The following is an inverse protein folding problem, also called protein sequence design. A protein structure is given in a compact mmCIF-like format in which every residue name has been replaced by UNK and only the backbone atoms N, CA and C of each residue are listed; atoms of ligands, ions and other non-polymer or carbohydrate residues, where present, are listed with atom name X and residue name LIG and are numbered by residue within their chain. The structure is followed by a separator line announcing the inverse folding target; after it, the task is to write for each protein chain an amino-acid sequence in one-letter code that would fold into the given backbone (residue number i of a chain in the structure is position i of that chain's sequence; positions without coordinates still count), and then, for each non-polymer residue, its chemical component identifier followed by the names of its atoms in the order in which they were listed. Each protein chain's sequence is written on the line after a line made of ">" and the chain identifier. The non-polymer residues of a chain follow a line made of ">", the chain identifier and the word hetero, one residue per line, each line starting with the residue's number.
data_IF_523546809933
#
_entry.id   IF_523546809933
#
_cell.length_a   1.000
_cell.length_b   1.000
_cell.length_c   1.000
_cell.angle_alpha   90.00
_cell.angle_beta   90.00
_cell.angle_gamma   90.00
#
_symmetry.space_group_name_H-M   'P 1'
#
loop_
_entity.id
_entity.type
_entity.pdbx_description
1 polymer ?
#
# COMPACT_ATOMS: atom_id res chain seq x y z
N UNK A 1 66.21 26.75 -31.57
CA UNK A 1 66.19 25.39 -31.97
C UNK A 1 66.14 24.23 -31.15
N UNK A 2 65.36 24.47 -29.77
CA UNK A 2 65.47 22.75 -29.16
C UNK A 2 64.90 22.97 -27.32
N UNK A 3 64.71 24.19 -27.57
CA UNK A 3 63.63 24.50 -25.68
C UNK A 3 62.32 24.53 -26.27
N UNK A 4 62.08 25.96 -26.81
CA UNK A 4 60.80 26.33 -27.25
C UNK A 4 59.99 25.39 -28.59
N UNK A 5 60.60 24.77 -29.06
CA UNK A 5 59.58 23.89 -29.78
C UNK A 5 59.29 22.76 -29.00
N UNK A 6 59.86 22.08 -27.74
CA UNK A 6 58.85 21.06 -26.71
C UNK A 6 57.84 21.08 -25.82
N UNK A 7 57.94 22.67 -25.76
CA UNK A 7 56.92 23.57 -24.92
C UNK A 7 55.54 23.54 -25.70
N UNK A 8 55.60 23.75 -26.88
CA UNK A 8 54.98 24.39 -28.01
C UNK A 8 54.26 22.33 -28.39
N UNK A 9 54.85 21.53 -28.56
CA UNK A 9 54.51 20.01 -28.84
C UNK A 9 53.78 19.34 -27.44
N UNK A 10 54.08 19.54 -26.09
CA UNK A 10 53.64 19.38 -25.21
C UNK A 10 52.02 19.86 -24.78
N UNK A 11 51.65 21.08 -25.44
CA UNK A 11 50.39 22.01 -25.40
C UNK A 11 49.58 21.68 -26.10
N UNK A 12 50.10 20.60 -27.66
CA UNK A 12 49.22 20.37 -28.36
C UNK A 12 48.36 18.42 -28.20
N UNK A 13 49.27 17.95 -27.22
CA UNK A 13 48.84 16.44 -26.81
C UNK A 13 48.22 16.45 -26.20
N UNK A 14 47.50 17.56 -24.93
CA UNK A 14 47.01 17.89 -24.22
C UNK A 14 45.08 18.29 -24.84
N UNK A 15 45.27 18.77 -26.13
CA UNK A 15 44.38 18.39 -26.91
C UNK A 15 43.68 17.30 -28.02
N UNK A 16 44.44 16.64 -27.52
CA UNK A 16 44.07 15.35 -28.17
C UNK A 16 43.60 14.04 -26.77
N UNK A 17 43.40 14.33 -26.26
CA UNK A 17 42.84 13.17 -25.42
C UNK A 17 41.08 13.60 -24.49
N UNK A 18 40.86 15.25 -24.78
CA UNK A 18 39.38 15.25 -24.36
C UNK A 18 38.54 15.22 -25.85
N UNK A 19 37.78 14.33 -25.15
CA UNK A 19 36.20 14.20 -25.40
C UNK A 19 35.92 14.48 -26.46
N UNK A 20 35.35 13.51 -27.39
CA UNK A 20 34.58 13.53 -28.61
C UNK A 20 33.21 14.11 -27.87
N UNK A 21 32.99 15.38 -28.19
CA UNK A 21 31.17 16.16 -27.91
C UNK A 21 30.43 15.66 -28.81
N UNK A 22 29.79 14.18 -27.97
CA UNK A 22 28.47 13.72 -28.28
C UNK A 22 27.44 14.69 -27.39
N UNK A 23 27.24 15.85 -28.23
CA UNK A 23 26.43 16.49 -27.58
C UNK A 23 25.13 15.87 -27.51
N UNK A 24 24.62 15.22 -27.24
CA UNK A 24 23.30 14.85 -27.13
C UNK A 24 22.58 15.93 -26.32
N UNK A 25 21.95 16.90 -27.23
CA UNK A 25 20.46 17.52 -27.06
C UNK A 25 19.72 17.03 -26.53
N UNK A 26 19.42 16.18 -25.33
CA UNK A 26 18.21 15.88 -24.88
C UNK A 26 17.14 16.91 -24.64
N UNK A 27 16.31 17.10 -25.92
CA UNK A 27 15.85 18.19 -25.76
C UNK A 27 14.88 17.60 -25.14
N UNK A 28 14.51 17.78 -23.42
CA UNK A 28 13.25 17.89 -22.83
C UNK A 28 12.34 19.47 -22.87
N UNK A 29 11.20 18.70 -23.65
CA UNK A 29 10.60 20.55 -23.56
C UNK A 29 10.38 20.35 -21.95
N UNK A 30 10.85 21.40 -21.78
CA UNK A 30 10.84 22.25 -20.33
C UNK A 30 9.84 22.84 -20.17
N UNK A 31 8.53 22.38 -21.12
CA UNK A 31 7.15 23.18 -20.45
C UNK A 31 6.36 22.20 -20.05
N UNK A 32 6.48 21.90 -18.71
CA UNK A 32 5.08 21.53 -17.73
C UNK A 32 3.78 23.10 -17.64
N UNK A 33 3.37 22.82 -18.87
CA UNK A 33 2.45 23.83 -18.71
C UNK A 33 1.80 23.35 -17.08
N UNK A 34 2.09 24.87 -16.47
CA UNK A 34 1.18 24.03 -15.09
C UNK A 34 -0.19 24.04 -15.35
N UNK A 35 -0.84 22.82 -14.82
CA UNK A 35 -2.46 22.69 -15.68
C UNK A 35 -3.11 23.65 -14.41
N UNK A 36 -3.85 24.21 -14.92
CA UNK A 36 -4.94 25.41 -14.43
C UNK A 36 -5.91 24.60 -14.04
N UNK A 37 -5.69 23.71 -12.87
CA UNK A 37 -6.78 23.03 -12.30
C UNK A 37 -8.36 23.49 -12.03
N UNK A 38 -7.99 24.60 -11.61
CA UNK A 38 -9.19 25.90 -11.74
C UNK A 38 -10.43 25.81 -12.59
N UNK A 39 -9.93 25.36 -13.89
CA UNK A 39 -10.26 25.44 -15.09
C UNK A 39 -11.18 24.22 -15.39
N UNK A 40 -10.67 23.15 -14.40
CA UNK A 40 -11.07 21.34 -15.23
C UNK A 40 -12.31 21.49 -14.38
N UNK A 41 -13.45 20.61 -14.39
CA UNK A 41 -14.56 20.04 -13.84
C UNK A 41 -14.05 18.75 -12.61
N UNK A 42 -14.99 18.70 -11.79
CA UNK A 42 -14.75 17.49 -10.59
C UNK A 42 -14.78 16.38 -11.12
N UNK A 43 -15.16 16.15 -12.32
CA UNK A 43 -15.48 15.00 -13.16
C UNK A 43 -13.89 14.34 -13.37
N UNK A 44 -13.34 15.62 -14.51
CA UNK A 44 -12.47 15.79 -15.51
C UNK A 44 -11.13 15.13 -13.84
N UNK A 45 -10.94 15.88 -12.97
CA UNK A 45 -10.35 16.22 -11.81
C UNK A 45 -9.84 14.30 -11.25
N UNK A 46 -11.27 14.03 -10.88
CA UNK A 46 -11.08 12.50 -10.68
C UNK A 46 -10.98 11.34 -11.61
N UNK A 47 -11.56 11.58 -12.83
CA UNK A 47 -10.84 10.52 -13.73
C UNK A 47 -9.14 11.06 -13.83
N UNK A 48 -8.57 12.01 -13.85
CA UNK A 48 -7.10 12.23 -13.77
C UNK A 48 -6.69 11.58 -12.76
N UNK A 49 -7.00 12.20 -11.63
CA UNK A 49 -6.40 11.73 -9.92
C UNK A 49 -6.64 10.12 -10.21
N UNK A 50 -7.92 9.42 -10.93
CA UNK A 50 -7.65 8.05 -10.30
C UNK A 50 -6.88 7.40 -11.29
N UNK A 51 -6.44 8.38 -12.67
CA UNK A 51 -5.34 7.96 -13.61
C UNK A 51 -3.70 7.53 -12.92
N UNK A 52 -3.52 8.79 -12.48
CA UNK A 52 -2.35 8.75 -11.58
C UNK A 52 -2.18 7.87 -10.26
N UNK A 53 -3.44 8.11 -9.48
CA UNK A 53 -3.32 7.20 -8.35
C UNK A 53 -3.18 5.50 -9.20
N UNK A 54 -3.78 4.95 -10.19
CA UNK A 54 -3.13 3.62 -10.45
C UNK A 54 -2.09 3.64 -11.07
N UNK A 55 -1.26 4.75 -11.91
CA UNK A 55 0.37 4.99 -12.15
C UNK A 55 1.48 4.69 -10.87
N UNK A 56 0.82 5.63 -9.73
CA UNK A 56 1.23 5.49 -8.21
C UNK A 56 1.43 4.07 -8.00
N UNK A 57 0.49 3.28 -8.06
CA UNK A 57 0.77 1.70 -6.93
C UNK A 57 1.49 1.23 -7.96
N UNK A 58 1.80 0.96 -9.33
CA UNK A 58 2.33 0.28 -10.35
C UNK A 58 3.94 1.09 -9.90
N UNK A 59 4.07 2.56 -10.17
CA UNK A 59 5.58 2.83 -10.32
C UNK A 59 6.44 3.08 -9.07
N UNK A 60 5.47 3.62 -8.15
CA UNK A 60 6.26 3.91 -6.99
C UNK A 60 7.52 3.50 -6.18
N UNK A 61 7.19 1.95 -5.99
CA UNK A 61 7.95 1.40 -5.86
C UNK A 61 8.43 1.75 -4.32
N UNK A 62 7.08 2.48 -3.21
CA UNK A 62 7.24 3.30 -2.07
C UNK A 62 8.32 4.24 -2.00
N UNK A 63 8.12 4.71 -3.29
CA UNK A 63 9.43 6.31 -3.07
C UNK A 63 8.32 6.97 -3.63
N UNK A 64 8.50 8.64 -3.52
CA UNK A 64 7.90 9.62 -4.05
C UNK A 64 8.66 9.34 -5.30
N UNK A 65 7.65 9.54 -6.76
CA UNK A 65 7.98 10.01 -8.49
C UNK A 65 6.94 10.67 -8.70
N UNK A 66 6.70 11.38 -9.57
CA UNK A 66 5.93 12.29 -10.50
C UNK A 66 4.69 11.70 -10.49
N UNK A 67 4.29 10.86 -11.00
CA UNK A 67 2.59 9.95 -10.83
C UNK A 67 2.15 9.92 -9.19
N UNK A 68 3.07 9.62 -8.45
CA UNK A 68 2.62 9.73 -6.98
C UNK A 68 2.65 11.06 -6.51
N UNK A 69 3.16 12.00 -6.67
CA UNK A 69 2.97 13.67 -6.87
C UNK A 69 1.71 13.86 -7.39
N UNK A 70 1.58 13.66 -8.80
CA UNK A 70 0.68 13.99 -9.68
C UNK A 70 -1.10 13.57 -8.69
N UNK A 71 -0.89 12.39 -8.22
CA UNK A 71 -1.62 11.84 -7.66
C UNK A 71 -2.51 12.43 -6.14
N UNK A 72 -1.42 12.57 -5.55
CA UNK A 72 -1.56 13.09 -4.33
C UNK A 72 -1.85 14.87 -4.04
N UNK A 73 -1.62 15.61 -5.26
CA UNK A 73 -1.75 17.19 -5.36
C UNK A 73 -3.55 16.74 -5.88
N UNK A 74 -3.62 15.96 -6.92
CA UNK A 74 -5.32 16.21 -7.57
C UNK A 74 -5.76 15.44 -6.57
N UNK A 75 -5.91 14.59 -5.66
CA UNK A 75 -6.85 14.25 -4.69
C UNK A 75 -6.72 15.34 -3.45
N UNK A 76 -5.86 16.28 -3.07
CA UNK A 76 -5.69 17.38 -2.62
C UNK A 76 -6.44 18.31 -2.74
N UNK A 77 -6.75 18.53 -4.15
CA UNK A 77 -7.44 19.55 -4.49
C UNK A 77 -8.83 19.43 -4.79
N UNK A 78 -9.39 17.89 -4.50
CA UNK A 78 -10.37 17.21 -4.89
C UNK A 78 -10.97 17.36 -3.23
N UNK A 79 -10.40 16.73 -2.50
CA UNK A 79 -10.62 16.80 -1.17
C UNK A 79 -11.09 18.26 -0.23
N UNK A 80 -10.32 19.55 -0.73
CA UNK A 80 -10.56 20.86 -0.42
C UNK A 80 -11.64 21.04 -1.40
N UNK A 81 -12.34 20.72 -2.29
CA UNK A 81 -13.25 21.17 -3.53
C UNK A 81 -14.65 20.31 -2.40
N UNK A 82 -14.41 18.99 -2.06
CA UNK A 82 -15.79 18.63 -1.56
C UNK A 82 -14.91 17.22 -0.52
N UNK A 83 -14.85 18.57 1.35
CA UNK A 83 -14.56 17.83 2.05
C UNK A 83 -15.23 16.79 2.82
N UNK A 84 -16.34 16.68 2.20
CA UNK A 84 -17.29 16.32 2.73
C UNK A 84 -17.20 14.65 2.17
N UNK A 85 -16.50 14.17 1.24
CA UNK A 85 -16.44 13.01 0.40
C UNK A 85 -15.28 12.52 1.08
N UNK A 86 -15.85 11.61 2.04
CA UNK A 86 -14.46 10.43 2.30
C UNK A 86 -13.40 9.54 1.49
N UNK A 87 -13.69 9.16 0.06
CA UNK A 87 -13.37 9.20 -0.79
C UNK A 87 -11.85 9.28 -0.73
N UNK A 88 -11.80 10.63 -1.68
CA UNK A 88 -10.42 11.44 -1.12
C UNK A 88 -9.22 11.28 -0.31
N UNK A 89 -9.79 11.89 0.75
CA UNK A 89 -9.14 11.56 1.98
C UNK A 89 -8.68 10.09 2.68
N UNK A 90 -9.62 8.89 1.75
CA UNK A 90 -8.99 7.27 2.29
C UNK A 90 -7.92 7.12 0.82
N UNK A 91 -8.20 7.11 -0.11
CA UNK A 91 -7.16 7.83 -1.62
C UNK A 91 -5.51 8.56 -0.94
N UNK A 92 -5.94 9.70 -0.28
CA UNK A 92 -4.26 10.27 0.20
C UNK A 92 -3.76 9.42 1.50
N UNK A 93 -4.58 9.08 2.20
CA UNK A 93 -4.29 8.24 3.58
C UNK A 93 -3.47 6.99 2.62
N UNK A 94 -4.06 6.37 1.39
CA UNK A 94 -3.37 5.24 0.85
C UNK A 94 -2.19 5.61 0.44
N UNK A 95 -2.43 6.61 -0.19
CA UNK A 95 -0.72 7.28 -1.25
C UNK A 95 0.51 7.74 -0.40
N UNK A 96 -0.03 8.26 1.57
CA UNK A 96 0.72 8.41 2.26
C UNK A 96 1.53 7.89 2.48
N UNK A 97 0.30 6.50 2.86
CA UNK A 97 1.01 4.52 3.20
C UNK A 97 1.71 3.97 2.69
N UNK A 98 1.74 4.02 1.44
CA UNK A 98 2.55 3.57 0.44
C UNK A 98 4.11 3.97 0.21
N UNK A 99 4.16 5.80 0.62
CA UNK A 99 5.54 6.40 0.37
C UNK A 99 5.96 6.31 2.33
N UNK A 100 5.42 5.39 3.01
CA UNK A 100 5.84 5.57 4.08
C UNK A 100 5.36 6.81 5.46
N UNK A 101 5.01 7.69 4.87
CA UNK A 101 5.06 8.65 5.48
C UNK A 101 3.24 8.51 6.67
N UNK A 102 3.68 7.69 7.55
CA UNK A 102 3.03 7.11 8.83
C UNK A 102 1.84 7.95 9.22
N UNK A 103 2.43 9.52 9.66
CA UNK A 103 1.46 10.29 10.05
C UNK A 103 0.52 11.14 9.54
N UNK A 104 1.14 11.47 8.11
CA UNK A 104 -0.09 11.57 7.29
C UNK A 104 -1.30 10.59 6.70
N UNK A 105 -0.99 9.12 6.99
CA UNK A 105 -1.83 7.91 6.22
C UNK A 105 -2.40 7.81 7.84
N UNK A 106 -1.96 7.98 8.65
CA UNK A 106 -3.14 8.18 9.71
C UNK A 106 -4.30 8.98 9.92
N UNK A 107 -3.81 10.11 9.46
CA UNK A 107 -4.14 11.15 9.97
C UNK A 107 -5.52 11.18 8.88
N UNK A 108 -5.24 11.07 7.66
CA UNK A 108 -6.04 11.05 6.56
C UNK A 108 -7.00 9.58 6.90
N UNK A 109 -6.79 8.26 7.31
CA UNK A 109 -7.68 7.70 7.06
C UNK A 109 -8.56 8.04 8.99
N UNK A 110 -8.26 8.51 9.80
CA UNK A 110 -8.59 8.95 11.18
C UNK A 110 -9.99 10.29 10.70
N UNK A 111 -9.48 11.30 10.13
CA UNK A 111 -10.24 12.27 9.04
C UNK A 111 -11.54 11.78 8.53
N UNK A 112 -11.52 10.89 7.45
CA UNK A 112 -12.26 10.04 6.83
C UNK A 112 -13.38 9.43 7.50
N UNK A 113 -12.68 8.47 8.57
CA UNK A 113 -13.77 7.96 9.45
C UNK A 113 -14.32 9.07 10.84
N UNK A 114 -13.77 10.38 10.82
CA UNK A 114 -14.53 11.02 11.71
C UNK A 114 -15.63 12.19 10.68
N UNK A 115 -15.54 11.57 9.42
CA UNK A 115 -16.53 12.63 8.23
C UNK A 115 -17.75 11.65 8.44
N UNK A 116 -17.45 9.96 8.12
CA UNK A 116 -18.52 9.22 7.57
C UNK A 116 -17.69 7.46 8.60
N UNK A 117 -18.22 7.49 9.69
CA UNK A 117 -18.04 6.65 10.13
C UNK A 117 -18.59 5.06 9.78
N UNK A 118 -19.64 4.91 9.40
CA UNK A 118 -20.37 3.79 8.90
C UNK A 118 -19.53 3.26 7.36
N UNK A 119 -18.73 4.04 7.06
CA UNK A 119 -18.01 3.52 5.66
C UNK A 119 -17.08 2.16 6.23
N UNK A 120 -16.63 1.06 5.39
CA UNK A 120 -16.10 0.21 6.04
C UNK A 120 -14.45 0.21 5.35
N UNK A 121 -14.30 1.04 4.27
CA UNK A 121 -12.77 1.10 3.86
C UNK A 121 -12.52 1.85 4.40
N UNK A 122 -12.37 2.99 4.68
CA UNK A 122 -10.95 3.43 5.99
C UNK A 122 -11.04 2.73 6.95
N UNK A 123 -11.85 1.94 7.67
CA UNK A 123 -11.44 1.29 8.91
C UNK A 123 -10.31 -0.54 7.82
N UNK A 124 -10.96 -0.71 6.80
CA UNK A 124 -10.30 -1.85 6.06
C UNK A 124 -8.78 -0.93 5.85
N UNK A 125 -8.46 -0.14 5.47
CA UNK A 125 -7.42 0.64 4.84
C UNK A 125 -6.49 0.79 6.33
N UNK A 126 -6.85 1.29 7.32
CA UNK A 126 -6.19 1.61 8.69
C UNK A 126 -5.81 0.09 8.90
N UNK A 127 -6.13 -0.92 8.75
CA UNK A 127 -6.56 -2.54 9.24
C UNK A 127 -5.09 -2.74 8.11
N UNK A 128 -4.82 -2.28 7.14
CA UNK A 128 -3.79 -3.08 5.99
C UNK A 128 -2.09 -2.11 6.13
N UNK A 129 -3.01 -0.40 7.12
CA UNK A 129 -1.70 -0.01 7.48
C UNK A 129 -1.28 -0.86 8.90
N UNK A 130 -1.33 -0.97 9.91
CA UNK A 130 -1.73 -1.84 11.24
C UNK A 130 -0.76 -3.16 10.46
N UNK A 131 -1.43 -4.13 9.65
CA UNK A 131 -0.73 -5.54 9.26
C UNK A 131 0.73 -5.38 8.77
N UNK A 132 1.15 -4.58 7.68
CA UNK A 132 1.96 -4.43 7.24
C UNK A 132 3.39 -3.71 7.97
N UNK A 133 3.13 -2.95 9.60
CA UNK A 133 4.18 -2.93 10.57
C UNK A 133 4.02 -4.03 11.45
N UNK A 134 3.21 -5.36 11.56
CA UNK A 134 2.95 -6.33 12.08
C UNK A 134 2.23 -5.83 13.69
N UNK A 135 1.83 -4.59 13.38
CA UNK A 135 0.66 -4.59 14.51
C UNK A 135 -0.41 -5.40 14.22
N UNK A 136 -0.45 -6.13 14.52
CA UNK A 136 -1.30 -7.38 14.51
C UNK A 136 -2.46 -7.30 15.19
N UNK A 137 -2.39 -6.63 16.53
CA UNK A 137 -3.26 -6.64 17.25
C UNK A 137 -4.59 -5.48 17.08
N UNK A 138 -3.65 -4.44 16.49
CA UNK A 138 -4.41 -3.46 15.78
C UNK A 138 -5.18 -3.60 14.52
N UNK A 139 -4.27 -4.02 13.92
CA UNK A 139 -4.92 -4.56 12.61
C UNK A 139 -6.30 -4.98 12.65
N UNK A 140 -6.39 -6.54 13.38
CA UNK A 140 -7.44 -7.18 13.35
C UNK A 140 -8.44 -6.31 14.31
N UNK A 141 -8.29 -5.65 15.16
CA UNK A 141 -9.54 -4.61 15.81
C UNK A 141 -10.06 -3.32 14.75
N UNK A 142 -9.19 -3.25 13.23
CA UNK A 142 -9.63 -2.21 12.70
C UNK A 142 -10.54 -2.85 11.25
N UNK A 143 -10.06 -4.39 11.10
CA UNK A 143 -10.39 -5.72 10.11
C UNK A 143 -12.41 -5.97 10.57
N UNK A 144 -11.69 -6.16 11.97
CA UNK A 144 -13.31 -6.75 13.05
C UNK A 144 -14.35 -5.35 12.43
N UNK A 145 -13.78 -3.77 12.93
CA UNK A 145 -14.28 -2.73 12.49
C UNK A 145 -15.14 -2.68 11.11
N UNK A 146 -14.45 -2.58 10.03
CA UNK A 146 -14.84 -2.71 8.99
C UNK A 146 -15.49 -3.92 8.26
N UNK A 147 -15.65 -5.18 9.19
CA UNK A 147 -16.53 -6.41 8.65
C UNK A 147 -17.89 -6.03 9.61
N UNK A 148 -18.01 -5.08 10.44
CA UNK A 148 -18.88 -4.28 11.15
C UNK A 148 -20.03 -3.65 10.13
N UNK A 149 -18.99 -3.01 9.38
CA UNK A 149 -19.93 -1.95 8.50
C UNK A 149 -19.86 -2.12 6.97
N UNK A 150 -19.97 -3.19 6.65
CA UNK A 150 -20.84 -3.71 5.79
C UNK A 150 -19.57 -4.17 4.46
N UNK A 151 -18.21 -4.73 5.46
CA UNK A 151 -17.10 -5.67 4.67
C UNK A 151 -17.55 -7.04 5.53
N UNK A 152 -18.38 -7.23 5.87
CA UNK A 152 -18.81 -8.63 6.01
C UNK A 152 -18.38 -10.12 4.82
N UNK A 153 -18.72 -9.56 3.80
CA UNK A 153 -18.56 -10.72 2.48
C UNK A 153 -17.44 -10.29 1.98
N UNK A 154 -16.56 -9.10 2.49
CA UNK A 154 -15.47 -8.69 1.30
C UNK A 154 -14.00 -9.87 1.62
N UNK A 155 -13.78 -10.26 0.81
CA UNK A 155 -12.78 -11.37 0.80
C UNK A 155 -11.62 -10.94 1.49
N UNK A 156 -10.88 -9.46 0.90
CA UNK A 156 -9.84 -9.50 2.09
C UNK A 156 -9.88 -9.27 3.40
N UNK A 157 -10.80 -8.75 3.86
CA UNK A 157 -11.69 -8.88 5.36
C UNK A 157 -11.15 -9.55 5.56
N UNK A 158 -12.19 -10.94 4.79
CA UNK A 158 -12.15 -12.31 5.87
C UNK A 158 -10.83 -13.07 5.96
N UNK A 159 -10.21 -12.79 4.82
CA UNK A 159 -8.86 -13.63 4.54
C UNK A 159 -7.97 -12.75 6.22
N UNK A 160 -7.79 -11.74 5.92
CA UNK A 160 -6.87 -11.04 6.45
C UNK A 160 -7.41 -10.80 8.16
N UNK A 161 -8.62 -11.31 8.81
CA UNK A 161 -8.96 -11.51 9.66
C UNK A 161 -8.27 -13.20 10.13
N UNK A 162 -8.73 -13.97 9.35
CA UNK A 162 -8.48 -15.34 9.87
C UNK A 162 -6.55 -15.52 9.79
N UNK A 163 -6.05 -14.50 8.36
CA UNK A 163 -4.56 -14.50 8.76
C UNK A 163 -4.01 -14.55 9.88
N UNK A 164 -4.23 -13.04 10.42
CA UNK A 164 -4.29 -12.46 11.70
C UNK A 164 -4.31 -13.67 13.20
N UNK A 165 -5.62 -14.23 13.19
CA UNK A 165 -5.94 -15.69 13.67
C UNK A 165 -4.91 -16.86 13.93
N UNK A 166 -4.52 -16.44 12.77
CA UNK A 166 -3.58 -18.32 12.59
C UNK A 166 -2.15 -17.34 13.19
N UNK A 167 -1.88 -16.52 13.10
CA UNK A 167 -0.69 -15.82 13.73
C UNK A 167 -0.56 -15.64 15.17
N UNK A 168 -1.56 -15.75 15.74
CA UNK A 168 -2.11 -15.49 17.37
C UNK A 168 -1.87 -16.94 17.83
N UNK A 169 -2.02 -17.91 16.68
CA UNK A 169 -2.09 -19.64 17.15
C UNK A 169 -3.99 -20.09 17.28
N UNK A 170 -4.90 -19.13 17.01
CA UNK A 170 -5.67 -19.43 17.28
C UNK A 170 -6.40 -19.92 16.27
N UNK A 171 -5.97 -21.38 16.09
CA UNK A 171 -6.48 -22.18 14.93
C UNK A 171 -7.86 -21.93 14.43
N UNK A 172 -8.95 -22.20 15.20
CA UNK A 172 -10.27 -22.46 15.52
C UNK A 172 -10.61 -20.96 14.88
N UNK A 173 -10.69 -19.90 15.34
CA UNK A 173 -10.82 -18.59 14.73
C UNK A 173 -10.46 -18.28 13.34
N UNK A 174 -8.97 -19.20 13.15
CA UNK A 174 -8.15 -18.57 11.82
C UNK A 174 -9.90 -19.37 10.67
N UNK A 175 -9.55 -20.81 11.09
CA UNK A 175 -10.27 -21.59 10.02
C UNK A 175 -11.74 -20.94 9.94
N UNK A 176 -12.58 -20.30 10.50
CA UNK A 176 -13.62 -20.06 10.69
C UNK A 176 -13.75 -18.70 9.54
N UNK A 177 -12.51 -18.00 9.68
CA UNK A 177 -12.84 -16.85 8.53
C UNK A 177 -11.89 -16.96 7.60
N UNK A 178 -11.62 -18.21 7.72
CA UNK A 178 -10.94 -18.36 6.01
C UNK A 178 -11.38 -19.11 5.26
N UNK A 179 -11.92 -20.49 5.68
CA UNK A 179 -13.59 -20.68 5.47
C UNK A 179 -14.64 -19.79 4.86
N UNK A 180 -15.01 -18.60 5.48
CA UNK A 180 -16.07 -17.97 5.22
C UNK A 180 -15.55 -16.84 3.93
N UNK A 181 -13.79 -16.75 4.05
CA UNK A 181 -13.04 -16.26 2.74
C UNK A 181 -13.37 -17.04 1.44
N UNK A 182 -13.29 -18.40 1.57
CA UNK A 182 -12.61 -19.21 0.63
C UNK A 182 -14.44 -19.55 0.05
N UNK A 183 -15.28 -19.34 0.72
CA UNK A 183 -17.09 -19.09 0.33
C UNK A 183 -17.17 -18.27 -0.71
N UNK A 184 -16.53 -16.73 -0.03
CA UNK A 184 -16.32 -15.74 -1.14
C UNK A 184 -15.63 -15.49 -2.10
N UNK A 185 -14.33 -15.91 -2.32
CA UNK A 185 -13.47 -16.30 -3.35
C UNK A 185 -12.90 -17.56 -3.68
N UNK A 186 -13.61 -18.77 -3.99
CA UNK A 186 -12.53 -20.35 -3.68
C UNK A 186 -11.28 -19.90 -4.67
N UNK A 187 -10.13 -19.98 -3.72
CA UNK A 187 -8.86 -20.52 -4.58
C UNK A 187 -8.09 -21.43 -3.89
N UNK A 188 -7.42 -21.91 -4.81
CA UNK A 188 -6.33 -23.28 -4.33
C UNK A 188 -5.33 -23.13 -3.15
N UNK A 189 -4.89 -21.91 -3.10
CA UNK A 189 -4.17 -21.09 -2.55
C UNK A 189 -4.72 -21.40 -0.97
N UNK A 190 -6.00 -20.66 -1.03
CA UNK A 190 -6.85 -20.48 0.38
C UNK A 190 -6.73 -21.98 1.12
N UNK A 191 -7.66 -22.96 -0.23
CA UNK A 191 -7.55 -24.02 0.31
C UNK A 191 -6.64 -24.69 1.16
N UNK A 192 -5.58 -24.61 0.43
CA UNK A 192 -4.05 -25.31 0.72
C UNK A 192 -3.50 -24.73 2.15
N UNK A 193 -3.92 -23.36 2.47
CA UNK A 193 -4.01 -22.46 3.58
C UNK A 193 -4.94 -23.22 4.73
N UNK A 194 -5.94 -23.22 4.41
CA UNK A 194 -7.18 -24.37 5.12
C UNK A 194 -6.91 -25.66 5.90
N UNK A 195 -6.00 -26.08 4.42
CA UNK A 195 -5.68 -27.73 5.14
C UNK A 195 -4.68 -27.58 6.09
N UNK A 196 -3.98 -26.67 6.02
CA UNK A 196 -2.44 -26.75 6.95
C UNK A 196 -3.05 -26.31 8.33
N UNK A 197 -4.29 -25.43 8.44
CA UNK A 197 -4.12 -24.91 9.29
C UNK A 197 -5.39 -25.83 10.11
N UNK A 198 -6.63 -27.01 9.70
CA UNK A 198 -6.74 -27.97 9.80
C UNK A 198 -5.84 -28.94 10.69
N UNK A 199 -4.84 -29.38 10.13
CA UNK A 199 -4.04 -30.64 10.32
C UNK A 199 -3.12 -29.90 11.96
N UNK A 200 -2.95 -28.75 11.67
CA UNK A 200 -2.51 -28.11 13.55
C UNK A 200 -3.19 -28.02 14.26
N UNK A 201 -4.45 -27.50 13.66
CA UNK A 201 -6.17 -27.62 14.74
C UNK A 201 -6.37 -29.05 15.24
N UNK A 202 -5.92 -30.19 14.37
CA UNK A 202 -6.43 -31.22 14.95
C UNK A 202 -5.18 -31.91 15.47
N UNK A 203 -3.93 -31.53 15.51
CA UNK A 203 -3.21 -32.37 16.53
C UNK A 203 -2.85 -31.38 17.84
N UNK A 204 -3.32 -29.86 18.07
CA UNK A 204 -3.58 -29.56 18.95
C UNK A 204 -4.58 -30.25 19.75
N UNK A 205 -5.42 -30.88 19.64
CA UNK A 205 -6.57 -31.10 20.19
C UNK A 205 -6.33 -32.34 20.65
N UNK A 206 -5.30 -33.11 20.10
CA UNK A 206 -5.21 -34.59 20.33
C UNK A 206 -4.11 -34.52 21.87
N UNK A 207 -2.88 -33.17 21.25
CA UNK A 207 -2.29 -33.15 22.49
C UNK A 207 -2.67 -32.72 23.64
N UNK A 208 -3.43 -32.07 23.71
CA UNK A 208 -4.52 -31.34 24.96
C UNK A 208 -5.44 -32.53 25.37
N UNK A 209 -6.10 -33.40 24.60
CA UNK A 209 -6.61 -34.31 25.27
C UNK A 209 -6.26 -35.53 25.83
N UNK A 210 -5.27 -35.49 25.61
CA UNK A 210 -4.08 -37.12 25.78
C UNK A 210 -3.34 -36.08 27.18
N UNK A 211 -2.87 -34.69 27.03
CA UNK A 211 -2.62 -34.42 28.52
C UNK A 211 -3.81 -34.17 29.71
N UNK A 212 -4.86 -34.25 29.32
CA UNK A 212 -5.56 -33.80 30.13
C UNK A 212 -5.98 -35.43 30.51
N UNK A 213 -5.97 -36.36 29.94
CA UNK A 213 -6.14 -37.36 30.27
C UNK A 213 -5.06 -38.11 31.40
N UNK A 214 -3.67 -38.20 31.01
CA UNK A 214 -2.75 -38.45 32.26
C UNK A 214 -2.85 -37.28 33.51
N UNK A 215 -3.20 -35.80 33.19
CA UNK A 215 -3.45 -35.22 34.64
C UNK A 215 -4.42 -35.70 35.59
N UNK A 216 -5.53 -36.93 34.77
CA UNK A 216 -6.80 -37.03 35.64
C UNK A 216 -6.52 -38.37 36.55
N UNK A 217 -5.53 -39.16 36.01
CA UNK A 217 -4.80 -40.35 36.06
C UNK A 217 -3.78 -40.65 37.66
N UNK A 218 -3.71 -39.51 37.66
CA UNK A 218 -2.52 -38.85 39.35
C UNK A 218 -3.31 -38.96 40.27
#
# INVERSE_FOLDING_TARGET
>A
MRQLIKILLVIFFILSVYNPSCAVIKGELEYQIPIDYSKLSTEELENKAGFYYGLALKTSNGKVNEDMTSALNLYAILSNKNPKNTFYKIRLGHLYDIIGKDRYAKGYFFQAIGTDSSQPEPYFRLGEFYYRRELYKKALNMYKEAYKRGYSGNYDTLYKIGDIYEKFGDTEAALKYLKLAAQKSPNSELDNKIKRVENANAINKEYYSDTRIRLMER
#
